data_IF_743318392470
#
_entry.id   IF_743318392470
#
_cell.length_a   1.000
_cell.length_b   1.000
_cell.length_c   1.000
_cell.angle_alpha   90.00
_cell.angle_beta   90.00
_cell.angle_gamma   90.00
#
_symmetry.space_group_name_H-M   'P 1'
#
loop_
_entity.id
_entity.type
_entity.pdbx_description
1 polymer ?
#
# COMPACT_ATOMS: atom_id res chain seq x y z
N UNK A 1 -10.79 6.20 6.82
CA UNK A 1 -9.40 6.82 7.40
C UNK A 1 -9.78 6.09 9.04
N UNK A 2 -10.78 5.59 9.37
CA UNK A 2 -10.50 4.77 11.42
C UNK A 2 -9.81 3.43 11.30
N UNK A 3 -9.64 2.95 10.13
CA UNK A 3 -8.82 1.33 10.00
C UNK A 3 -7.53 1.35 10.62
N UNK A 4 -6.92 2.50 9.96
CA UNK A 4 -5.38 2.67 10.63
C UNK A 4 -5.02 2.92 11.78
N UNK A 5 -5.69 3.57 12.62
CA UNK A 5 -5.88 3.61 13.69
C UNK A 5 -6.26 2.52 14.45
N UNK A 6 -6.39 1.50 14.17
CA UNK A 6 -7.17 0.10 15.13
C UNK A 6 -5.53 -1.23 14.79
N UNK A 7 -4.71 -0.41 13.56
CA UNK A 7 -3.77 -1.42 13.38
C UNK A 7 -2.71 -1.23 14.29
N UNK A 8 -2.42 -2.38 15.43
CA UNK A 8 -0.88 -2.27 15.92
C UNK A 8 0.15 -2.56 15.02
N UNK A 9 0.70 -1.35 15.09
CA UNK A 9 2.01 -1.64 14.11
C UNK A 9 3.20 -1.31 15.17
N UNK A 10 4.70 -2.30 15.11
CA UNK A 10 5.60 -2.20 16.02
C UNK A 10 6.31 -1.14 15.15
N UNK A 11 7.47 -0.59 15.77
CA UNK A 11 8.37 0.30 15.68
C UNK A 11 9.36 0.31 14.36
N UNK A 12 9.33 0.07 13.41
CA UNK A 12 10.41 -0.09 12.50
C UNK A 12 9.96 -0.89 11.09
N UNK A 13 8.39 -0.66 11.68
CA UNK A 13 7.37 -1.39 10.36
C UNK A 13 7.42 -0.42 9.34
N UNK A 14 6.62 -0.66 8.07
CA UNK A 14 6.65 0.17 6.83
C UNK A 14 5.23 -0.60 6.47
N UNK A 15 4.02 0.72 6.62
CA UNK A 15 2.90 0.45 6.24
C UNK A 15 2.62 0.95 4.94
N UNK A 16 2.21 0.39 4.36
CA UNK A 16 1.43 0.34 2.94
C UNK A 16 0.17 0.53 2.44
N UNK A 17 -0.31 1.67 2.10
CA UNK A 17 -1.35 2.03 2.09
C UNK A 17 -2.13 2.86 0.77
N UNK A 18 -3.25 2.81 0.48
CA UNK A 18 -4.16 3.52 -0.92
C UNK A 18 -4.27 5.03 -0.09
N UNK A 19 -3.96 5.98 -0.94
CA UNK A 19 -4.66 7.24 -1.01
C UNK A 19 -5.66 7.93 -0.29
N UNK A 20 -6.73 6.67 -0.37
CA UNK A 20 -7.87 7.26 0.02
C UNK A 20 -7.71 7.32 1.86
N UNK A 21 -6.72 6.38 2.67
CA UNK A 21 -6.53 6.25 3.96
C UNK A 21 -5.58 7.63 4.34
N UNK A 22 -4.99 8.64 3.05
CA UNK A 22 -4.34 9.69 4.02
C UNK A 22 -5.12 10.42 4.85
N UNK A 23 -3.87 10.58 5.66
CA UNK A 23 -4.84 11.55 6.86
C UNK A 23 -3.05 11.92 7.62
N UNK A 24 -3.05 13.67 7.38
CA UNK A 24 -1.70 14.05 7.95
C UNK A 24 -1.62 13.82 9.79
N UNK A 25 -2.69 13.95 10.18
CA UNK A 25 -2.62 13.36 11.77
C UNK A 25 -2.08 11.97 12.11
N UNK A 26 -2.12 11.22 11.34
CA UNK A 26 -1.97 9.81 11.61
C UNK A 26 -0.23 9.88 11.08
N UNK A 27 -0.18 10.06 9.94
CA UNK A 27 1.11 10.13 9.50
C UNK A 27 2.41 10.95 10.41
N UNK A 28 1.72 11.66 11.39
CA UNK A 28 2.50 12.55 12.41
C UNK A 28 2.45 11.86 13.35
N UNK A 29 1.34 10.54 13.82
CA UNK A 29 1.47 10.00 14.73
C UNK A 29 2.43 8.68 14.47
N UNK A 30 2.66 8.03 13.37
CA UNK A 30 3.60 7.36 12.63
C UNK A 30 5.13 7.71 12.65
N UNK A 31 4.99 9.32 12.64
CA UNK A 31 6.65 9.74 13.27
C UNK A 31 6.91 9.70 14.45
N UNK A 32 6.06 10.04 15.54
CA UNK A 32 6.68 9.95 16.62
C UNK A 32 6.72 8.67 17.04
N UNK A 33 5.61 7.51 16.59
CA UNK A 33 5.70 6.10 16.92
C UNK A 33 6.96 5.28 16.01
N UNK A 34 7.78 6.12 15.34
CA UNK A 34 8.70 5.45 14.48
C UNK A 34 8.18 4.35 13.90
N UNK A 35 7.36 4.96 13.20
CA UNK A 35 6.17 3.58 12.09
C UNK A 35 6.27 4.43 10.89
N UNK A 36 7.29 3.75 9.88
CA UNK A 36 7.42 3.98 8.55
C UNK A 36 6.13 3.80 7.53
N UNK A 37 5.89 4.59 6.81
CA UNK A 37 4.82 4.53 5.93
C UNK A 37 5.34 4.86 4.34
N UNK A 38 4.41 4.38 2.80
CA UNK A 38 4.40 4.91 1.89
C UNK A 38 3.14 4.85 1.29
N UNK A 39 2.73 5.67 0.66
CA UNK A 39 1.00 5.73 0.56
C UNK A 39 1.29 6.36 -1.31
N UNK A 40 0.73 7.20 -2.14
CA UNK A 40 0.17 7.69 -2.73
C UNK A 40 -0.22 9.07 -2.63
N UNK A 41 0.31 10.58 -2.98
CA UNK A 41 -0.26 11.73 -2.91
C UNK A 41 -2.02 11.71 -3.34
N UNK A 42 -2.36 12.75 -2.83
CA UNK A 42 -3.94 12.94 -3.55
C UNK A 42 -3.73 14.17 -4.49
N UNK A 43 -4.23 14.39 -5.72
CA UNK A 43 -3.85 15.29 -6.63
C UNK A 43 -4.21 16.46 -5.89
N UNK A 44 -5.22 16.66 -4.95
CA UNK A 44 -5.54 18.05 -4.53
C UNK A 44 -5.04 17.81 -3.20
N UNK A 45 -3.84 17.43 -2.80
CA UNK A 45 -3.64 17.79 -2.00
C UNK A 45 -2.42 18.77 -1.74
N UNK A 46 -2.51 20.06 -1.08
CA UNK A 46 -1.72 21.31 -0.61
C UNK A 46 -0.62 20.98 0.35
N UNK A 47 0.68 21.19 -0.17
CA UNK A 47 2.21 21.17 0.24
C UNK A 47 3.21 22.23 -0.50
N UNK A 48 3.93 22.77 0.73
CA UNK A 48 5.33 23.84 0.03
C UNK A 48 6.85 22.42 -0.24
N UNK A 49 6.80 22.68 -1.33
CA UNK A 49 8.57 22.02 -1.46
C UNK A 49 9.33 22.56 -0.63
N UNK A 50 10.22 22.40 0.29
CA UNK A 50 11.45 22.69 0.59
C UNK A 50 12.79 22.58 0.29
N UNK A 51 13.14 20.95 -0.19
CA UNK A 51 13.80 20.77 -0.57
C UNK A 51 13.96 20.27 -1.69
N UNK A 52 14.78 19.74 -2.60
CA UNK A 52 15.00 18.66 -4.00
C UNK A 52 16.07 18.10 -3.48
N UNK A 53 16.34 16.59 -3.55
CA UNK A 53 16.89 15.43 -3.04
C UNK A 53 17.81 15.63 -4.43
N UNK A 54 19.39 15.03 -4.55
CA UNK A 54 19.93 14.81 -5.39
C UNK A 54 19.54 13.20 -5.90
N UNK A 55 19.10 12.70 -7.14
CA UNK A 55 18.91 11.60 -7.54
C UNK A 55 20.05 11.23 -8.63
N UNK A 56 20.94 10.12 -8.16
CA UNK A 56 21.88 9.47 -8.44
C UNK A 56 21.68 8.85 -9.90
N UNK A 57 22.50 9.49 -10.94
CA UNK A 57 22.42 9.34 -12.32
C UNK A 57 22.77 7.86 -12.57
N UNK A 58 23.49 6.91 -11.63
CA UNK A 58 22.95 5.60 -12.17
C UNK A 58 21.71 4.99 -11.32
N UNK A 59 21.01 5.46 -11.13
CA UNK A 59 19.56 4.79 -10.23
C UNK A 59 18.13 5.61 -11.75
N UNK A 60 18.62 4.54 -12.82
CA UNK A 60 17.87 4.79 -14.30
C UNK A 60 16.34 3.82 -13.48
N UNK A 61 15.89 4.25 -12.89
CA UNK A 61 14.52 3.28 -12.62
C UNK A 61 13.15 4.00 -12.61
N UNK A 62 13.43 4.76 -13.41
CA UNK A 62 11.94 5.82 -13.43
C UNK A 62 11.72 6.98 -12.39
N UNK A 63 12.87 7.32 -11.52
CA UNK A 63 12.40 8.31 -10.61
C UNK A 63 12.58 9.41 -11.34
N UNK A 64 11.68 10.43 -10.96
CA UNK A 64 11.39 11.45 -11.83
C UNK A 64 11.94 13.15 -10.80
N UNK A 65 11.37 13.05 -9.49
CA UNK A 65 11.90 13.71 -8.79
C UNK A 65 11.63 13.27 -7.03
N UNK A 66 12.93 14.05 -6.12
CA UNK A 66 13.01 13.32 -5.06
C UNK A 66 13.27 14.67 -4.34
N UNK A 67 11.60 15.19 -3.38
CA UNK A 67 11.89 16.51 -2.66
C UNK A 67 11.45 16.05 -1.25
N UNK A 68 11.80 16.77 -0.23
CA UNK A 68 11.13 16.77 1.18
C UNK A 68 10.03 18.48 0.89
N UNK A 69 9.21 17.60 1.48
CA UNK A 69 7.65 19.07 1.35
C UNK A 69 7.57 19.41 2.53
N UNK A 70 6.34 19.75 3.20
CA UNK A 70 5.92 20.41 4.24
C UNK A 70 4.04 20.43 3.99
N UNK A 71 3.46 20.12 5.14
CA UNK A 71 2.48 19.62 4.90
C UNK A 71 1.81 19.79 6.13
N UNK A 72 0.41 21.00 6.59
CA UNK A 72 -0.13 20.91 7.68
C UNK A 72 -0.96 19.92 8.04
N UNK A 73 -0.72 20.07 9.38
CA UNK A 73 -1.71 18.87 9.82
C UNK A 73 -2.89 19.34 10.48
N UNK A 74 -4.09 19.22 10.36
CA UNK A 74 -5.29 20.03 10.74
C UNK A 74 -6.14 18.92 11.91
N UNK A 75 -6.81 19.83 12.37
CA UNK A 75 -7.90 19.00 13.57
C UNK A 75 -8.80 19.46 13.37
N UNK A 76 -10.24 18.85 13.17
CA UNK A 76 -11.46 19.67 12.81
C UNK A 76 -11.46 20.76 11.88
N UNK A 77 -10.56 21.30 11.23
CA UNK A 77 -10.30 22.14 10.29
C UNK A 77 -9.40 22.97 10.72
N UNK A 78 -8.73 23.09 12.01
CA UNK A 78 -7.87 24.07 12.61
C UNK A 78 -6.55 23.41 12.52
N UNK A 79 -5.54 24.17 12.31
CA UNK A 79 -4.41 24.52 11.98
C UNK A 79 -3.83 23.54 13.12
N UNK A 80 -2.82 22.56 13.26
CA UNK A 80 -1.99 21.92 14.66
C UNK A 80 -0.44 22.13 14.63
N UNK A 81 0.04 21.84 13.45
CA UNK A 81 1.55 21.74 13.35
C UNK A 81 1.71 21.74 11.56
N UNK A 82 3.36 21.96 11.05
CA UNK A 82 3.42 21.21 9.74
C UNK A 82 4.08 20.27 10.11
N UNK A 83 4.35 19.15 9.54
CA UNK A 83 5.33 18.43 9.43
C UNK A 83 6.06 18.08 8.03
N UNK A 84 7.62 17.56 8.26
CA UNK A 84 8.25 17.41 7.09
C UNK A 84 8.03 15.65 6.82
N UNK A 85 7.70 15.63 5.12
CA UNK A 85 7.55 14.31 4.43
C UNK A 85 7.99 14.38 3.05
N UNK A 86 8.60 13.31 2.63
CA UNK A 86 9.24 12.99 1.55
C UNK A 86 8.34 12.50 0.56
N UNK A 87 8.39 13.59 -0.75
CA UNK A 87 7.62 13.17 -1.69
C UNK A 87 8.31 12.67 -2.94
N UNK A 88 8.26 11.75 -3.71
CA UNK A 88 9.13 11.27 -5.04
C UNK A 88 8.18 10.82 -6.16
N UNK A 89 8.55 11.61 -7.13
CA UNK A 89 7.45 11.38 -8.98
C UNK A 89 8.73 10.29 -9.07
N UNK A 90 7.95 9.13 -9.69
CA UNK A 90 8.00 8.59 -10.23
C UNK A 90 7.18 7.67 -11.20
N UNK A 91 7.99 7.69 -12.82
CA UNK A 91 7.30 7.48 -13.88
C UNK A 91 7.61 5.51 -13.87
N UNK A 92 6.25 5.53 -14.06
CA UNK A 92 5.69 3.65 -14.15
C UNK A 92 5.76 3.39 -15.61
N UNK A 93 6.58 2.96 -16.26
CA UNK A 93 6.83 2.65 -17.96
C UNK A 93 5.83 1.82 -18.34
N UNK A 94 5.01 0.48 -17.73
CA UNK A 94 4.10 -0.53 -17.81
C UNK A 94 3.02 0.46 -17.83
N UNK A 95 2.41 0.96 -17.43
CA UNK A 95 0.90 2.11 -17.25
C UNK A 95 1.27 3.17 -17.72
N UNK A 96 2.55 3.84 -18.01
CA UNK A 96 2.27 4.98 -18.81
C UNK A 96 2.16 6.51 -18.27
N UNK A 97 2.32 5.96 -17.01
CA UNK A 97 2.06 7.14 -16.33
C UNK A 97 2.89 7.50 -14.95
N UNK A 98 2.49 8.93 -14.79
CA UNK A 98 3.34 9.19 -12.69
C UNK A 98 2.76 9.05 -11.77
N UNK A 99 3.46 8.68 -11.13
CA UNK A 99 2.89 8.23 -9.49
C UNK A 99 3.70 9.30 -8.42
N UNK A 100 3.10 10.00 -7.77
CA UNK A 100 3.76 10.80 -6.82
C UNK A 100 3.45 9.76 -5.19
N UNK A 101 4.35 9.43 -4.88
CA UNK A 101 4.52 9.16 -3.54
C UNK A 101 4.69 9.74 -2.24
N UNK A 102 4.54 9.51 -1.28
CA UNK A 102 4.68 10.37 0.13
C UNK A 102 5.01 9.64 1.16
N UNK A 103 5.93 9.68 1.84
CA UNK A 103 6.37 9.03 3.40
C UNK A 103 7.71 9.41 4.02
N UNK A 104 7.91 8.75 5.18
CA UNK A 104 8.48 9.85 6.19
C UNK A 104 10.04 8.78 5.96
N UNK A 105 9.96 7.99 4.77
CA UNK A 105 11.43 6.89 4.78
C UNK A 105 12.12 8.05 3.88
N UNK A 106 13.18 8.73 4.93
CA UNK A 106 14.04 9.99 4.26
C UNK A 106 15.21 9.34 4.23
N UNK A 107 15.52 8.04 4.35
CA UNK A 107 17.28 7.17 4.07
C UNK A 107 17.19 6.24 3.05
N UNK A 108 15.57 6.17 2.88
CA UNK A 108 15.64 5.18 1.50
C UNK A 108 16.43 5.29 -0.17
N UNK A 109 16.36 4.54 -0.63
CA UNK A 109 16.04 5.13 -2.14
C UNK A 109 14.77 5.06 -2.54
N UNK A 110 14.77 5.92 -3.39
CA UNK A 110 13.83 6.44 -4.30
C UNK A 110 12.82 5.79 -5.10
N UNK A 111 13.70 4.91 -6.13
CA UNK A 111 13.27 3.89 -6.60
C UNK A 111 13.04 2.61 -5.39
N UNK A 112 13.86 2.67 -4.70
CA UNK A 112 12.74 1.45 -3.43
C UNK A 112 11.30 1.89 -2.98
N UNK A 113 11.20 2.91 -2.86
CA UNK A 113 9.78 3.55 -2.61
C UNK A 113 8.46 3.01 -3.71
N UNK A 114 8.85 3.42 -4.52
CA UNK A 114 8.29 3.33 -5.94
C UNK A 114 8.33 1.43 -5.35
N UNK A 115 8.76 0.46 -5.68
CA UNK A 115 8.51 -0.82 -5.93
C UNK A 115 7.74 -0.95 -4.40
N UNK A 116 8.18 -0.65 -3.14
CA UNK A 116 7.72 -0.96 -2.51
C UNK A 116 5.62 -0.38 -2.32
N UNK A 117 5.44 0.62 -3.13
CA UNK A 117 4.24 0.58 -3.21
C UNK A 117 3.68 -0.21 -4.33
N UNK A 118 4.72 -0.43 -5.51
CA UNK A 118 4.28 -1.67 -6.01
C UNK A 118 3.78 -2.90 -5.55
N UNK A 119 4.35 -3.28 -4.48
CA UNK A 119 3.74 -4.87 -4.37
C UNK A 119 2.57 -4.82 -3.33
N UNK A 120 1.92 -3.27 -3.08
CA UNK A 120 0.74 -3.51 -2.21
C UNK A 120 -0.49 -3.60 -3.30
N UNK A 121 -0.28 -3.23 -4.84
CA UNK A 121 -0.94 -4.06 -5.59
C UNK A 121 -1.47 -5.47 -5.48
N UNK A 122 -0.55 -6.32 -5.62
CA UNK A 122 -0.51 -7.81 -4.85
C UNK A 122 -1.56 -7.99 -4.23
N UNK A 123 -2.07 -7.10 -3.00
CA UNK A 123 -3.48 -7.28 -2.89
C UNK A 123 -4.71 -7.11 -3.57
N UNK A 124 -4.59 -6.56 -4.41
CA UNK A 124 -5.82 -6.55 -5.35
C UNK A 124 -5.87 -7.74 -6.37
N UNK A 125 -5.28 -8.23 -6.75
CA UNK A 125 -4.76 -9.72 -8.10
C UNK A 125 -4.85 -10.77 -6.63
N UNK A 126 -5.04 -10.42 -5.27
CA UNK A 126 -5.65 -11.58 -4.48
C UNK A 126 -7.01 -11.71 -4.11
N UNK A 127 -7.55 -10.10 -4.17
CA UNK A 127 -8.60 -10.49 -3.92
C UNK A 127 -9.47 -10.63 -5.15
N UNK A 128 -8.81 -9.99 -6.35
CA UNK A 128 -9.72 -10.74 -8.17
C UNK A 128 -9.34 -12.02 -8.51
N UNK A 129 -8.41 -12.95 -7.71
CA UNK A 129 -8.01 -14.51 -7.83
C UNK A 129 -9.23 -15.18 -7.13
N UNK A 130 -9.47 -14.17 -5.24
CA UNK A 130 -10.54 -15.24 -4.49
C UNK A 130 -11.69 -14.64 -5.16
N UNK A 131 -12.22 -13.27 -5.75
CA UNK A 131 -13.48 -13.13 -6.15
C UNK A 131 -13.92 -14.03 -7.27
N UNK A 132 -13.02 -14.38 -8.24
CA UNK A 132 -12.88 -15.09 -9.36
C UNK A 132 -12.88 -16.92 -9.19
N UNK A 133 -12.64 -17.32 -8.37
CA UNK A 133 -12.22 -18.63 -8.59
C UNK A 133 -13.32 -19.40 -7.21
N UNK A 134 -13.64 -18.61 -6.19
CA UNK A 134 -14.46 -19.04 -5.09
C UNK A 134 -15.95 -17.74 -5.15
N UNK A 135 -16.59 -18.63 -4.12
CA UNK A 135 -18.11 -17.96 -3.97
C UNK A 135 -18.18 -17.43 -3.40
N UNK A 136 -17.63 -16.07 -3.45
CA UNK A 136 -17.59 -14.62 -2.13
C UNK A 136 -18.49 -14.13 -2.72
N UNK A 137 -19.17 -14.00 -3.55
CA UNK A 137 -20.21 -13.59 -4.11
C UNK A 137 -21.46 -13.32 -3.07
N UNK A 138 -21.83 -14.76 -2.94
CA UNK A 138 -22.80 -14.52 -1.29
C UNK A 138 -22.39 -15.22 0.07
N UNK A 139 -22.85 -15.05 0.86
CA UNK A 139 -22.56 -15.77 2.22
C UNK A 139 -23.25 -16.26 2.49
N UNK A 140 -23.12 -17.87 3.01
CA UNK A 140 -24.19 -18.70 3.23
C UNK A 140 -24.75 -18.31 4.95
N UNK A 141 -24.49 -16.95 5.26
CA UNK A 141 -24.94 -16.84 6.76
C UNK A 141 -25.16 -15.26 6.72
N UNK A 142 -26.12 -14.86 7.68
CA UNK A 142 -26.58 -13.45 7.85
C UNK A 142 -25.62 -12.21 8.86
N UNK A 143 -25.05 -13.79 9.68
CA UNK A 143 -24.39 -12.88 10.75
C UNK A 143 -22.43 -13.12 10.52
N UNK A 144 -22.13 -12.00 11.53
CA UNK A 144 -20.66 -11.70 11.61
C UNK A 144 -19.55 -12.76 11.48
N UNK A 145 -19.74 -13.80 12.30
CA UNK A 145 -19.37 -15.18 12.52
C UNK A 145 -18.94 -15.74 11.25
N UNK A 146 -20.36 -16.48 10.70
CA UNK A 146 -20.30 -16.94 9.27
C UNK A 146 -19.66 -16.16 8.02
N UNK A 147 -20.05 -15.00 7.85
CA UNK A 147 -19.34 -14.13 7.46
C UNK A 147 -17.77 -14.43 7.40
N UNK A 148 -16.88 -14.51 8.92
CA UNK A 148 -15.90 -14.34 8.68
C UNK A 148 -15.05 -15.81 8.66
N UNK A 149 -16.04 -16.54 8.92
CA UNK A 149 -15.60 -18.24 8.79
C UNK A 149 -15.34 -18.17 7.32
N UNK A 150 -16.52 -17.91 6.41
CA UNK A 150 -16.58 -18.20 4.85
C UNK A 150 -15.18 -17.74 4.76
N UNK A 151 -14.79 -16.37 5.00
CA UNK A 151 -13.56 -15.39 4.75
C UNK A 151 -12.41 -16.36 4.92
N UNK A 152 -12.22 -16.86 6.27
CA UNK A 152 -11.19 -17.53 6.60
C UNK A 152 -11.01 -19.15 5.67
N UNK A 153 -12.22 -19.71 5.05
CA UNK A 153 -11.86 -21.04 4.66
C UNK A 153 -11.36 -20.69 3.69
N UNK A 154 -11.64 -19.76 2.64
CA UNK A 154 -11.33 -19.19 1.63
C UNK A 154 -10.09 -18.84 0.82
N UNK A 155 -9.49 -18.02 2.58
CA UNK A 155 -8.27 -17.65 2.23
C UNK A 155 -7.30 -18.86 2.48
N UNK A 156 -7.56 -19.99 3.34
CA UNK A 156 -7.08 -21.38 3.98
C UNK A 156 -6.72 -21.64 2.47
N UNK A 157 -7.89 -22.26 1.87
CA UNK A 157 -7.80 -23.12 0.32
C UNK A 157 -7.07 -22.09 -0.28
N UNK A 158 -6.96 -20.67 -0.57
CA UNK A 158 -6.40 -20.17 -1.78
C UNK A 158 -4.64 -20.34 -1.49
N UNK A 159 -4.55 -21.03 -0.33
CA UNK A 159 -3.13 -21.03 0.20
C UNK A 159 -2.61 -22.02 0.39
N UNK A 160 -3.58 -23.15 0.56
CA UNK A 160 -3.24 -24.60 0.05
C UNK A 160 -2.63 -24.78 -1.50
N UNK A 161 -4.00 -24.15 -1.90
CA UNK A 161 -4.00 -24.16 -3.80
C UNK A 161 -3.02 -23.29 -4.02
N UNK A 162 -2.59 -22.37 -3.64
CA UNK A 162 -1.25 -21.70 -4.08
C UNK A 162 0.51 -22.65 -3.68
N UNK A 163 0.15 -23.44 -2.87
CA UNK A 163 1.41 -24.10 -2.08
C UNK A 163 1.56 -24.75 -3.60
N UNK A 164 0.47 -25.57 -3.36
CA UNK A 164 0.22 -27.15 -4.08
C UNK A 164 0.83 -26.69 -5.56
N UNK A 165 0.15 -25.81 -6.08
CA UNK A 165 0.42 -24.93 -7.71
C UNK A 165 2.12 -25.29 -8.11
N UNK A 166 2.89 -24.32 -6.74
CA UNK A 166 4.21 -24.14 -6.39
C UNK A 166 4.95 -25.85 -6.23
N UNK A 167 4.32 -26.87 -5.90
CA UNK A 167 4.92 -28.38 -5.48
C UNK A 167 4.72 -28.94 -6.69
N UNK A 168 3.73 -28.84 -8.03
CA UNK A 168 3.37 -29.86 -8.77
C UNK A 168 4.51 -29.43 -10.48
N UNK A 169 4.73 -29.95 -10.77
CA UNK A 169 5.70 -30.37 -11.88
C UNK A 169 5.31 -29.26 -13.36
N UNK A 170 3.62 -30.20 -13.60
CA UNK A 170 2.93 -29.45 -14.38
C UNK A 170 2.16 -28.38 -14.02
N UNK A 171 2.43 -27.37 -15.31
CA UNK A 171 1.95 -25.92 -14.69
C UNK A 171 0.67 -25.54 -14.76
N UNK A 172 -0.35 -25.81 -13.88
CA UNK A 172 -1.58 -25.55 -14.16
C UNK A 172 -2.24 -24.35 -13.86
N UNK A 173 -3.34 -23.58 -14.63
CA UNK A 173 -3.40 -22.79 -13.95
C UNK A 173 -4.26 -22.86 -12.77
N UNK A 174 -4.68 -21.61 -11.93
CA UNK A 174 -4.78 -21.58 -10.57
C UNK A 174 -6.79 -21.97 -10.79
N UNK A 175 -7.12 -21.67 -11.60
CA UNK A 175 -8.86 -22.12 -11.90
C UNK A 175 -8.94 -23.48 -12.16
N UNK A 176 -7.88 -24.09 -12.76
CA UNK A 176 -8.12 -25.30 -13.13
C UNK A 176 -7.90 -26.00 -11.55
N UNK A 177 -7.17 -25.51 -10.81
CA UNK A 177 -7.03 -26.10 -9.29
C UNK A 177 -7.84 -25.66 -8.39
N UNK A 178 -8.68 -25.16 -8.77
CA UNK A 178 -9.61 -24.59 -7.72
C UNK A 178 -11.42 -24.79 -8.33
N UNK A 179 -11.13 -25.55 -9.10
CA UNK A 179 -11.98 -25.94 -9.99
C UNK A 179 -12.39 -27.67 -9.61
N UNK A 180 -11.37 -28.33 -8.74
CA UNK A 180 -12.02 -29.78 -8.25
C UNK A 180 -11.59 -29.52 -7.05
#
# INVERSE_FOLDING_TARGET
KQFLKHVELEKGRIAVFDKGYNDYKTFDEFNEGGIFFVTRLKSNASYESVKENDIPSYIDDGVLKDEVIRVDVKENGAYLKTIELRKVAYWDDENKRCFEFITNLHGMNAGHIALIYKKRWQIELLFKQLKQNFPLKFFLGDNENAIKIQIWCVLIVNLLLTVIQKKIKRKWAFSNLASF
#
